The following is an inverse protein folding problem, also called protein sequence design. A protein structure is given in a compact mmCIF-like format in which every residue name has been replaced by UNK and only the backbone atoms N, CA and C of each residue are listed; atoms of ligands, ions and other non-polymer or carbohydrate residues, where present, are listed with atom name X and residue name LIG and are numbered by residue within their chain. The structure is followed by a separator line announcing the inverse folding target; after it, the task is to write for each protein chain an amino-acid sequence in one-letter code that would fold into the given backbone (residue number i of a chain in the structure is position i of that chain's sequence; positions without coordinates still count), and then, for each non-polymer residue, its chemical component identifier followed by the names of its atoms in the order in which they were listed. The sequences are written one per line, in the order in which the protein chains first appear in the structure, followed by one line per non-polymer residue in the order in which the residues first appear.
data_IF_394652870146
#
_entry.id   IF_394652870146
#
_cell.length_a   1.000
_cell.length_b   1.000
_cell.length_c   1.000
_cell.angle_alpha   90.00
_cell.angle_beta   90.00
_cell.angle_gamma   90.00
#
_symmetry.space_group_name_H-M   'P 1'
#
loop_
_entity.id
_entity.type
_entity.pdbx_description
1 polymer ?
#
# COMPACT_ATOMS: atom_id res chain seq x y z
N UNK A 1 27.83 22.75 -15.58
CA UNK A 1 27.03 21.88 -15.20
C UNK A 1 27.00 21.66 -13.46
N UNK A 2 26.36 21.92 -12.57
CA UNK A 2 26.97 21.99 -11.02
C UNK A 2 26.54 20.83 -10.97
N UNK A 3 27.56 20.86 -9.59
CA UNK A 3 27.61 19.67 -8.99
C UNK A 3 26.60 19.17 -7.91
N UNK A 4 26.31 17.98 -8.18
CA UNK A 4 25.37 17.35 -7.43
C UNK A 4 25.54 15.73 -7.17
N UNK A 5 24.86 15.47 -5.87
CA UNK A 5 24.72 14.35 -5.43
C UNK A 5 22.87 13.83 -5.43
N UNK A 6 22.80 12.67 -6.09
CA UNK A 6 21.20 12.01 -6.23
C UNK A 6 21.21 10.98 -5.57
N UNK A 7 20.16 10.99 -5.22
CA UNK A 7 19.85 8.96 -4.62
C UNK A 7 18.16 9.09 -4.67
N UNK A 8 17.70 7.60 -5.14
CA UNK A 8 16.26 6.96 -5.01
C UNK A 8 16.70 5.57 -4.63
N UNK A 9 16.39 5.63 -3.67
CA UNK A 9 16.29 4.06 -3.00
C UNK A 9 15.22 3.45 -3.09
N UNK A 10 14.04 3.59 -4.12
CA UNK A 10 12.80 3.18 -4.19
C UNK A 10 12.98 2.31 -5.02
N UNK A 11 12.20 0.79 -4.82
CA UNK A 11 12.77 0.12 -6.17
C UNK A 11 11.33 0.55 -6.90
N UNK A 12 11.88 0.44 -8.41
CA UNK A 12 10.59 0.46 -9.32
C UNK A 12 10.04 -1.21 -9.87
N UNK A 13 8.65 -1.21 -9.73
CA UNK A 13 8.37 -2.62 -10.23
C UNK A 13 7.51 -2.31 -11.48
N UNK A 14 7.90 -2.48 -12.71
CA UNK A 14 6.95 -2.24 -14.19
C UNK A 14 6.56 -3.38 -14.75
N UNK A 15 5.14 -2.83 -15.65
CA UNK A 15 4.79 -4.19 -16.57
C UNK A 15 3.63 -4.72 -16.24
N UNK A 16 2.91 -5.34 -17.24
CA UNK A 16 1.76 -6.13 -17.27
C UNK A 16 1.83 -7.39 -16.10
N UNK A 17 0.77 -7.42 -15.29
CA UNK A 17 1.36 -8.83 -14.12
C UNK A 17 2.07 -8.21 -12.86
N UNK A 18 2.79 -7.33 -12.75
CA UNK A 18 3.51 -6.48 -11.88
C UNK A 18 2.92 -6.53 -10.73
N UNK A 19 1.84 -6.43 -10.37
CA UNK A 19 1.11 -6.53 -8.49
C UNK A 19 1.33 -8.40 -7.83
N UNK A 20 1.69 -9.04 -8.89
CA UNK A 20 1.92 -10.50 -7.79
C UNK A 20 2.65 -10.44 -7.51
N UNK A 21 4.15 -9.88 -7.72
CA UNK A 21 5.47 -9.54 -7.29
C UNK A 21 5.71 -9.10 -5.70
N UNK A 22 3.67 -8.37 -5.11
CA UNK A 22 3.71 -8.15 -3.66
C UNK A 22 4.32 -9.14 -2.99
N UNK A 23 4.06 -10.38 -3.30
CA UNK A 23 4.03 -11.80 -2.48
C UNK A 23 5.41 -11.81 -2.03
N UNK A 24 6.40 -11.63 -2.89
CA UNK A 24 8.24 -11.41 -2.79
C UNK A 24 8.35 -10.23 -2.44
N UNK A 25 7.82 -9.34 -2.54
CA UNK A 25 8.73 -8.03 -1.98
C UNK A 25 8.60 -7.78 -0.38
N UNK A 26 7.21 -8.66 -0.03
CA UNK A 26 6.90 -8.12 1.60
C UNK A 26 7.16 -9.44 2.32
N UNK A 27 8.32 -9.32 3.38
CA UNK A 27 8.58 -10.42 3.97
C UNK A 27 6.93 -10.92 4.75
N UNK A 28 6.92 -12.60 4.57
CA UNK A 28 5.70 -12.89 4.91
C UNK A 28 5.45 -13.04 6.59
N UNK A 29 6.36 -12.38 7.42
CA UNK A 29 6.19 -12.29 8.60
C UNK A 29 5.33 -11.04 9.10
N UNK A 30 5.70 -10.20 8.11
CA UNK A 30 4.77 -8.67 8.06
C UNK A 30 3.72 -8.37 8.12
N UNK A 31 2.51 -8.23 9.20
CA UNK A 31 1.36 -7.74 8.91
C UNK A 31 0.98 -6.67 8.32
N UNK A 32 0.44 -6.48 6.55
CA UNK A 32 0.11 -5.70 6.22
C UNK A 32 -0.67 -4.83 6.03
N UNK A 33 -0.96 -3.35 6.06
CA UNK A 33 -1.86 -2.66 5.92
C UNK A 33 -2.33 -2.03 4.66
N UNK A 34 -3.47 -2.47 4.30
CA UNK A 34 -4.12 -1.77 3.14
C UNK A 34 -4.81 -0.89 2.97
N UNK A 35 -3.89 0.22 2.55
CA UNK A 35 -4.65 1.50 2.14
C UNK A 35 -4.91 2.33 1.34
N UNK A 36 -6.38 3.08 0.95
CA UNK A 36 -6.82 2.95 -0.45
C UNK A 36 -7.84 4.05 -0.27
N UNK A 37 -8.29 5.15 -1.25
CA UNK A 37 -9.51 5.99 -1.51
C UNK A 37 -10.87 5.08 -1.57
N UNK A 38 -11.47 6.57 -2.34
CA UNK A 38 -12.96 5.79 -2.81
C UNK A 38 -13.17 5.07 -3.19
N UNK A 39 -12.22 3.35 -3.31
CA UNK A 39 -12.77 2.30 -3.59
C UNK A 39 -12.73 2.10 -5.43
N UNK A 40 -12.60 2.66 -6.08
CA UNK A 40 -12.14 2.84 -7.42
C UNK A 40 -11.31 1.40 -8.02
N UNK A 41 -10.39 0.71 -6.88
CA UNK A 41 -9.83 0.02 -7.38
C UNK A 41 -10.52 -1.33 -6.93
N UNK A 42 -11.71 -1.43 -6.10
CA UNK A 42 -12.57 -2.59 -6.10
C UNK A 42 -13.66 -2.86 -7.19
N UNK A 43 -13.56 -1.60 -8.56
CA UNK A 43 -14.42 -1.95 -9.55
C UNK A 43 -13.62 -1.96 -10.63
N UNK A 44 -12.34 -2.41 -11.00
CA UNK A 44 -11.44 -2.34 -11.70
C UNK A 44 -9.91 -3.47 -11.26
N UNK A 45 -10.56 -4.15 -10.34
CA UNK A 45 -9.93 -5.84 -10.48
C UNK A 45 -9.01 -5.38 -9.60
N UNK A 46 -7.91 -4.86 -9.39
CA UNK A 46 -6.87 -4.30 -8.86
C UNK A 46 -6.89 -4.63 -7.11
N UNK A 47 -7.79 -4.62 -6.83
CA UNK A 47 -8.05 -5.01 -4.90
C UNK A 47 -8.12 -6.40 -4.98
N UNK A 48 -8.55 -7.39 -5.94
CA UNK A 48 -8.74 -8.74 -6.16
C UNK A 48 -7.21 -9.04 -6.25
N UNK A 49 -6.21 -8.36 -7.23
CA UNK A 49 -5.19 -8.83 -7.21
C UNK A 49 -4.25 -9.12 -6.17
N UNK A 50 -4.22 -7.65 -5.39
CA UNK A 50 -4.06 -7.10 -4.41
C UNK A 50 -4.03 -8.27 -3.19
N UNK A 51 -5.11 -8.52 -2.81
CA UNK A 51 -5.66 -9.90 -1.90
C UNK A 51 -5.21 -11.20 -2.25
N UNK A 52 -5.51 -11.58 -3.73
CA UNK A 52 -4.56 -12.49 -3.97
C UNK A 52 -3.26 -12.74 -3.80
N UNK A 53 -1.97 -11.17 -4.15
CA UNK A 53 -0.91 -11.16 -3.87
C UNK A 53 -0.45 -11.50 -2.49
N UNK A 54 -1.74 -11.16 -1.51
CA UNK A 54 -1.58 -11.16 -0.15
C UNK A 54 -1.62 -12.18 0.69
N UNK A 55 -2.31 -13.08 -0.12
CA UNK A 55 -2.79 -14.56 0.02
C UNK A 55 -2.38 -15.06 1.71
N UNK A 56 -1.51 -15.16 1.44
CA UNK A 56 -0.24 -15.67 2.42
C UNK A 56 -0.18 -14.92 3.73
N UNK A 57 -0.41 -13.92 3.39
CA UNK A 57 0.16 -12.39 4.75
C UNK A 57 -0.95 -12.39 5.26
N UNK A 58 -0.92 -11.44 7.02
CA UNK A 58 -1.48 -11.47 7.31
C UNK A 58 -2.10 -9.81 7.00
N UNK A 59 -3.23 -9.73 7.19
CA UNK A 59 -3.12 -7.83 6.77
C UNK A 59 -4.74 -8.15 7.35
N UNK A 60 -4.98 -6.25 6.85
CA UNK A 60 -6.27 -5.55 7.39
C UNK A 60 -6.46 -4.02 6.11
N UNK A 61 -7.22 -3.66 6.71
CA UNK A 61 -7.68 -2.17 5.13
C UNK A 61 -7.83 -0.96 6.38
N UNK A 62 -7.26 -0.44 5.89
CA UNK A 62 -8.06 1.16 6.13
C UNK A 62 -8.47 1.53 4.27
N UNK A 63 -10.03 2.33 4.20
CA UNK A 63 -10.38 2.52 2.74
C UNK A 63 -10.99 4.14 3.26
N UNK A 64 -10.87 4.92 2.10
CA UNK A 64 -11.95 6.00 2.50
C UNK A 64 -11.30 7.33 2.38
N UNK A 65 -9.57 6.76 1.96
CA UNK A 65 -8.97 8.36 1.40
C UNK A 65 -9.31 9.48 0.77
N UNK A 66 -9.85 10.61 1.15
CA UNK A 66 -9.97 11.38 0.20
C UNK A 66 -8.85 11.88 -0.77
N UNK A 67 -9.19 12.56 -1.93
CA UNK A 67 -8.13 12.87 -2.71
C UNK A 67 -7.54 13.52 -2.27
N UNK A 68 -7.90 14.58 -1.57
CA UNK A 68 -6.61 15.41 -0.86
C UNK A 68 -6.67 14.91 0.49
N UNK A 69 -6.12 13.87 1.37
CA UNK A 69 -5.87 13.38 2.74
C UNK A 69 -5.96 14.82 3.67
N UNK A 70 -7.05 14.29 4.64
CA UNK A 70 -7.29 15.03 5.63
C UNK A 70 -5.80 14.32 7.11
N UNK A 71 -5.77 15.02 7.54
CA UNK A 71 -4.91 14.84 8.99
C UNK A 71 -5.73 14.15 9.64
N UNK A 72 -6.64 14.38 10.00
CA UNK A 72 -8.10 13.48 10.76
C UNK A 72 -7.56 11.91 10.33
N UNK A 73 -8.24 11.89 8.88
CA UNK A 73 -8.27 10.38 8.42
C UNK A 73 -7.13 9.87 8.65
N UNK A 74 -5.91 10.60 8.34
CA UNK A 74 -4.50 10.10 8.33
C UNK A 74 -4.25 9.46 9.68
N UNK A 75 -4.81 10.29 11.20
CA UNK A 75 -4.30 9.71 11.88
C UNK A 75 -5.52 8.80 12.82
N UNK A 76 -6.80 8.05 11.90
CA UNK A 76 -7.29 6.93 12.35
C UNK A 76 -6.90 5.95 11.96
N UNK A 77 -6.47 6.23 10.41
CA UNK A 77 -4.90 5.28 9.74
C UNK A 77 -3.97 4.39 11.23
N UNK A 78 -3.17 5.71 11.35
CA UNK A 78 -2.05 5.32 12.20
C UNK A 78 -2.44 4.96 13.68
N UNK A 79 -3.95 5.09 14.41
CA UNK A 79 -4.88 4.25 15.13
C UNK A 79 -4.96 2.92 15.09
N UNK A 80 -5.29 2.68 13.47
CA UNK A 80 -5.74 1.13 13.41
C UNK A 80 -4.61 0.72 13.03
N UNK A 81 -3.04 1.00 12.69
CA UNK A 81 -2.12 0.38 12.09
C UNK A 81 -1.41 -0.17 13.80
N UNK A 82 -1.70 0.73 14.56
CA UNK A 82 -1.25 0.69 16.09
C UNK A 82 -1.60 -0.72 17.05
N UNK A 83 -2.83 -0.43 17.01
CA UNK A 83 -4.05 -1.45 17.12
C UNK A 83 -3.91 -2.85 16.99
N UNK A 84 -3.52 -2.57 15.55
CA UNK A 84 -3.02 -3.78 14.78
C UNK A 84 -1.90 -4.70 15.11
N UNK A 85 -1.21 -3.92 14.86
CA UNK A 85 0.40 -3.94 14.96
C UNK A 85 0.89 -4.58 13.55
N UNK A 86 0.59 -3.48 13.26
CA UNK A 86 1.28 -2.93 11.04
C UNK A 86 2.49 -2.76 11.25
N UNK A 87 2.91 -3.43 10.78
CA UNK A 87 4.75 -3.69 10.15
C UNK A 87 5.29 -2.77 9.08
N UNK A 88 3.95 -3.17 7.89
CA UNK A 88 4.21 -2.27 6.88
C UNK A 88 2.75 -1.69 6.17
N UNK A 89 2.67 -0.98 5.68
CA UNK A 89 1.89 0.18 4.67
C UNK A 89 1.97 -0.28 3.17
N UNK A 90 0.82 -0.64 2.45
CA UNK A 90 0.64 -0.75 0.93
C UNK A 90 -0.35 0.20 0.29
N UNK A 91 0.19 1.43 0.22
CA UNK A 91 -1.04 2.26 -0.47
C UNK A 91 -1.52 1.85 -1.98
N UNK A 92 -2.74 1.62 -1.94
CA UNK A 92 -3.24 0.87 -3.69
C UNK A 92 -4.37 2.14 -4.11
N UNK A 93 -3.97 2.80 -5.25
CA UNK A 93 -4.17 4.28 -5.18
C UNK A 93 -3.34 5.04 -6.36
N UNK A 94 -3.91 6.29 -6.10
CA UNK A 94 -3.40 7.72 -7.01
C UNK A 94 -2.64 8.10 -5.78
N UNK A 95 -2.05 9.08 -6.51
CA UNK A 95 -1.43 9.98 -5.29
C UNK A 95 -2.15 10.38 -4.71
#
# INVERSE_FOLDING_TARGET
MENFEYCNPVRIVFGAGSIARIADLIDRNHKVMVTYGGGSIKRNGVYDQVAEALASHAWVEFGGIEPNPRYETCMKAVEKARTEGVDVLLAVGGG
#
